data_IF_829894280219
#
_entry.id   IF_829894280219
#
_cell.length_a   1.000
_cell.length_b   1.000
_cell.length_c   1.000
_cell.angle_alpha   90.00
_cell.angle_beta   90.00
_cell.angle_gamma   90.00
#
_symmetry.space_group_name_H-M   'P 1'
#
loop_
_entity.id
_entity.type
_entity.pdbx_description
1 polymer ?
#
# COMPACT_ATOMS: atom_id res chain seq x y z
N UNK A 1 6.06 0.29 4.50
CA UNK A 1 6.47 1.64 4.38
C UNK A 1 5.27 2.26 5.55
N UNK A 2 3.91 1.96 5.35
CA UNK A 2 2.87 2.54 5.80
C UNK A 2 2.70 2.32 7.23
N UNK A 3 3.63 1.23 7.89
CA UNK A 3 3.94 1.37 9.44
C UNK A 3 4.69 2.05 10.04
N UNK A 4 4.88 3.30 9.44
CA UNK A 4 5.87 4.43 9.95
C UNK A 4 7.37 3.66 10.35
N UNK A 5 7.53 2.76 10.06
CA UNK A 5 9.03 2.23 10.33
C UNK A 5 10.22 2.90 10.55
N UNK A 6 10.80 3.36 11.61
CA UNK A 6 11.82 4.08 12.05
C UNK A 6 11.67 5.27 12.10
N UNK A 7 10.43 5.75 12.49
CA UNK A 7 9.81 7.11 12.99
C UNK A 7 8.81 7.17 13.71
N UNK A 8 7.88 8.32 14.81
CA UNK A 8 6.61 8.18 15.19
C UNK A 8 5.40 7.88 14.18
N UNK A 9 5.01 7.31 14.58
CA UNK A 9 3.69 6.65 13.85
C UNK A 9 2.72 8.37 13.41
N UNK A 10 2.46 8.77 14.19
CA UNK A 10 1.65 10.46 13.78
C UNK A 10 2.79 11.46 12.71
N UNK A 11 3.93 10.55 12.31
CA UNK A 11 4.61 11.54 11.18
C UNK A 11 4.32 10.88 9.87
N UNK A 12 4.04 9.58 9.58
CA UNK A 12 3.37 8.56 8.73
C UNK A 12 2.25 9.02 7.62
N UNK A 13 2.35 8.83 6.49
CA UNK A 13 1.31 9.49 5.80
C UNK A 13 0.08 8.34 6.24
N UNK A 14 -0.30 7.94 6.58
CA UNK A 14 -1.58 7.38 6.96
C UNK A 14 -1.80 8.26 8.33
N UNK A 15 -1.55 8.99 8.83
CA UNK A 15 -1.76 10.10 9.89
C UNK A 15 -1.94 11.12 9.40
N UNK A 16 -1.43 11.58 8.45
CA UNK A 16 -1.82 12.53 7.52
C UNK A 16 -2.88 12.61 6.80
N UNK A 17 -3.41 11.20 6.34
CA UNK A 17 -4.36 10.96 5.61
C UNK A 17 -5.59 11.53 6.52
N UNK A 18 -5.51 10.86 7.59
CA UNK A 18 -6.28 10.65 8.83
C UNK A 18 -6.72 12.76 8.99
N UNK A 19 -6.03 13.33 8.58
CA UNK A 19 -5.88 14.78 8.96
C UNK A 19 -6.57 15.56 7.82
N UNK A 20 -6.56 15.16 6.83
CA UNK A 20 -7.31 15.40 5.35
C UNK A 20 -8.90 15.96 5.75
N UNK A 21 -8.84 17.31 4.63
CA UNK A 21 -10.11 17.81 5.43
C UNK A 21 -11.46 16.78 4.79
N UNK A 22 -11.11 16.67 3.25
CA UNK A 22 -12.32 15.75 2.85
C UNK A 22 -12.71 14.13 3.44
N UNK A 23 -11.80 13.63 4.30
CA UNK A 23 -11.65 12.44 5.09
C UNK A 23 -12.59 12.75 6.62
N UNK A 24 -12.50 14.01 6.91
CA UNK A 24 -12.94 14.36 7.75
C UNK A 24 -14.37 15.24 7.19
N UNK A 25 -14.25 15.69 6.35
CA UNK A 25 -16.14 15.80 5.73
C UNK A 25 -16.77 15.10 5.63
N UNK A 26 -16.26 14.04 5.07
CA UNK A 26 -17.06 12.85 4.42
C UNK A 26 -17.08 11.42 5.49
N UNK A 27 -16.45 11.74 6.38
CA UNK A 27 -16.91 11.10 7.94
C UNK A 27 -16.05 10.08 7.79
N UNK A 28 -15.14 10.02 7.37
CA UNK A 28 -14.70 8.50 7.54
C UNK A 28 -13.32 8.56 8.63
N UNK A 29 -13.37 7.36 9.33
CA UNK A 29 -12.37 6.89 10.00
C UNK A 29 -10.72 6.22 9.46
N UNK A 30 -9.76 6.37 9.40
CA UNK A 30 -8.69 5.41 8.95
C UNK A 30 -8.02 5.14 10.11
N UNK A 31 -8.04 3.69 9.84
CA UNK A 31 -7.24 2.58 10.65
C UNK A 31 -5.93 2.26 9.69
N UNK A 32 -4.70 2.27 10.56
CA UNK A 32 -3.79 2.08 10.27
C UNK A 32 -3.51 0.28 10.64
N UNK A 33 -3.63 -0.37 9.89
CA UNK A 33 -4.12 -2.12 10.17
C UNK A 33 -2.30 -2.74 9.76
N UNK A 34 -1.77 -1.75 9.19
CA UNK A 34 0.02 -2.20 8.99
C UNK A 34 0.81 -2.46 9.61
N UNK A 35 1.44 -3.50 9.68
CA UNK A 35 2.94 -4.13 10.25
C UNK A 35 4.11 -4.20 9.75
N UNK A 36 4.72 -3.55 10.57
CA UNK A 36 6.23 -3.59 10.05
C UNK A 36 7.09 -4.84 9.57
N UNK A 37 7.87 -5.20 8.66
CA UNK A 37 8.36 -6.54 8.00
C UNK A 37 7.02 -7.62 7.43
N UNK A 38 5.82 -7.11 7.37
CA UNK A 38 4.70 -7.97 6.93
C UNK A 38 5.28 -8.37 5.81
N UNK A 39 4.71 -9.72 5.23
CA UNK A 39 4.55 -10.50 3.83
C UNK A 39 3.07 -10.54 3.32
N UNK A 40 3.34 -10.58 1.82
CA UNK A 40 1.75 -11.06 1.76
C UNK A 40 1.04 -12.29 2.50
N UNK A 41 1.52 -12.88 3.03
CA UNK A 41 1.30 -14.27 3.47
C UNK A 41 0.39 -13.69 4.72
N UNK A 42 1.27 -13.02 5.59
CA UNK A 42 1.35 -12.90 7.06
C UNK A 42 -0.25 -11.63 7.10
N UNK A 43 -0.21 -11.48 5.89
CA UNK A 43 -1.18 -10.05 5.53
C UNK A 43 -2.82 -10.69 4.81
N UNK A 44 -2.50 -11.43 4.65
CA UNK A 44 -3.21 -12.94 3.85
C UNK A 44 -4.32 -13.45 5.46
N UNK A 45 -3.30 -13.95 6.08
CA UNK A 45 -4.18 -14.85 7.25
C UNK A 45 -4.27 -14.25 8.11
N UNK A 46 -4.34 -12.58 8.41
CA UNK A 46 -4.63 -11.79 9.29
C UNK A 46 -6.04 -10.85 8.63
N UNK A 47 -6.14 -10.79 7.60
CA UNK A 47 -7.18 -10.03 6.53
C UNK A 47 -8.75 -10.39 6.87
N UNK A 48 -9.54 -11.46 6.88
CA UNK A 48 -10.57 -11.70 7.51
C UNK A 48 -10.54 -11.22 8.59
N UNK A 49 -10.10 -11.60 9.67
CA UNK A 49 -10.23 -10.46 10.93
C UNK A 49 -10.34 -9.62 11.57
N UNK A 50 -9.36 -8.00 10.66
CA UNK A 50 -9.17 -7.05 10.15
C UNK A 50 -10.57 -6.53 9.93
N UNK A 51 -10.86 -7.66 8.51
CA UNK A 51 -12.12 -6.86 7.93
C UNK A 51 -13.36 -6.75 8.96
N UNK A 52 -13.56 -8.17 9.86
CA UNK A 52 -14.64 -8.53 10.39
C UNK A 52 -14.76 -7.62 11.64
N UNK A 53 -13.58 -7.08 12.01
CA UNK A 53 -13.29 -6.43 13.21
C UNK A 53 -13.47 -4.58 12.81
N UNK A 54 -13.81 -4.39 11.49
CA UNK A 54 -13.60 -2.80 11.13
C UNK A 54 -14.53 -2.82 9.86
N UNK A 55 -15.06 -3.15 9.54
CA UNK A 55 -15.97 -3.24 8.46
C UNK A 55 -15.52 -1.84 7.50
N UNK A 56 -14.23 -2.06 6.97
CA UNK A 56 -13.69 -1.18 5.99
C UNK A 56 -14.75 -0.87 5.12
N UNK A 57 -15.26 0.96 4.57
CA UNK A 57 -15.92 0.52 2.89
C UNK A 57 -14.62 0.73 2.28
N UNK A 58 -13.58 1.45 2.42
CA UNK A 58 -12.50 0.93 1.47
C UNK A 58 -11.19 0.53 2.06
N UNK A 59 -10.34 -0.27 1.42
CA UNK A 59 -9.28 -1.04 1.86
C UNK A 59 -8.02 -0.43 1.23
N UNK A 60 -6.97 -0.56 1.44
CA UNK A 60 -6.35 0.11 0.80
C UNK A 60 -5.11 -0.88 0.91
N UNK A 61 -4.59 -1.74 0.14
CA UNK A 61 -3.42 -2.78 -0.21
C UNK A 61 -2.25 -2.44 -0.52
N UNK A 62 -1.19 -2.00 0.54
CA UNK A 62 0.34 -1.75 0.52
C UNK A 62 0.70 -3.28 0.93
N UNK A 63 1.56 -4.26 -0.07
CA UNK A 63 2.00 -5.29 0.62
C UNK A 63 2.72 -5.88 -0.67
N UNK A 64 3.62 -6.94 -0.26
CA UNK A 64 4.69 -7.67 -1.25
C UNK A 64 6.37 -6.79 -1.47
N UNK A 65 6.27 -5.39 -0.69
CA UNK A 65 7.58 -5.33 -0.60
C UNK A 65 8.46 -6.21 0.01
N UNK A 66 7.99 -6.62 1.23
CA UNK A 66 9.11 -7.44 1.68
C UNK A 66 9.57 -9.02 1.33
N UNK A 67 8.04 -9.21 0.46
CA UNK A 67 8.21 -10.25 -0.13
C UNK A 67 9.02 -10.43 -1.34
N UNK A 68 9.28 -9.45 -2.02
CA UNK A 68 10.12 -8.67 -3.37
C UNK A 68 11.09 -8.59 -3.37
N UNK A 69 11.63 -7.86 -1.82
CA UNK A 69 13.23 -7.81 -0.85
C UNK A 69 13.55 -9.22 -0.38
N UNK A 70 12.70 -10.29 -0.37
CA UNK A 70 13.15 -11.53 0.07
C UNK A 70 12.92 -12.82 -1.16
N UNK A 71 13.24 -12.21 -2.45
CA UNK A 71 12.89 -12.95 -3.38
C UNK A 71 12.23 -13.83 -3.58
N UNK A 72 10.73 -13.59 -2.79
CA UNK A 72 9.76 -14.52 -2.65
C UNK A 72 9.19 -14.98 -4.22
N UNK A 73 8.66 -16.80 -4.24
CA UNK A 73 8.49 -16.14 -6.09
C UNK A 73 7.11 -15.70 -6.11
N UNK A 74 7.71 -15.14 -7.29
CA UNK A 74 6.32 -14.20 -7.81
C UNK A 74 4.75 -14.62 -8.19
N UNK A 75 4.58 -15.73 -8.16
CA UNK A 75 2.95 -16.45 -8.51
C UNK A 75 2.82 -16.64 -6.71
N UNK A 76 3.14 -17.03 -5.68
CA UNK A 76 2.99 -16.54 -4.67
C UNK A 76 2.48 -15.32 -4.21
N UNK A 77 3.25 -13.90 -4.87
CA UNK A 77 3.25 -12.63 -4.03
C UNK A 77 1.53 -12.14 -4.87
N UNK A 78 1.54 -13.09 -6.61
CA UNK A 78 0.20 -12.62 -7.23
C UNK A 78 -0.87 -13.62 -6.64
N UNK A 79 -0.77 -14.95 -6.29
CA UNK A 79 -1.98 -15.75 -5.87
C UNK A 79 -2.61 -14.49 -4.17
N UNK A 80 -1.41 -14.53 -3.60
CA UNK A 80 -2.15 -13.82 -2.13
C UNK A 80 -2.72 -12.70 -2.21
N UNK A 81 -1.57 -11.80 -3.37
CA UNK A 81 -3.04 -10.10 -3.49
C UNK A 81 -3.92 -10.32 -3.92
N UNK A 82 -4.06 -11.34 -5.14
CA UNK A 82 -5.61 -11.25 -5.98
C UNK A 82 -6.44 -12.14 -4.44
N UNK A 83 -5.97 -12.60 -3.84
CA UNK A 83 -7.31 -13.57 -2.74
C UNK A 83 -7.31 -12.56 -1.61
N UNK A 84 -6.30 -11.65 -1.50
CA UNK A 84 -6.65 -9.85 -0.48
C UNK A 84 -7.70 -9.23 -1.01
N UNK A 85 -7.70 -9.08 -2.48
CA UNK A 85 -8.37 -8.26 -2.85
C UNK A 85 -10.07 -8.50 -3.04
N UNK A 86 -10.27 -10.15 -3.30
CA UNK A 86 -11.11 -10.93 -3.49
C UNK A 86 -11.97 -10.80 -1.94
N UNK A 87 -11.35 -11.06 -1.16
CA UNK A 87 -11.89 -11.14 -0.06
C UNK A 87 -12.42 -9.99 0.83
N UNK A 88 -11.21 -8.84 0.50
CA UNK A 88 -11.72 -7.36 0.41
C UNK A 88 -13.12 -6.79 -0.33
N UNK A 89 -13.68 -6.83 -0.99
CA UNK A 89 -14.66 -7.32 -2.06
C UNK A 89 -15.55 -7.78 -1.76
N UNK A 90 -15.73 -8.94 -1.15
CA UNK A 90 -16.58 -9.76 -0.38
C UNK A 90 -16.94 -9.30 0.44
N UNK A 91 -16.28 -8.53 1.32
CA UNK A 91 -16.50 -8.05 2.79
C UNK A 91 -17.74 -6.80 2.51
N UNK A 92 -17.61 -6.57 1.32
CA UNK A 92 -18.33 -4.95 0.71
C UNK A 92 -17.34 -3.45 0.60
N UNK A 93 -16.29 -4.02 0.69
CA UNK A 93 -15.39 -2.48 0.58
C UNK A 93 -15.18 -2.75 -0.71
N UNK A 94 -14.88 -1.27 -0.93
CA UNK A 94 -13.55 -0.97 -2.53
C UNK A 94 -11.90 -1.15 -1.99
N UNK A 95 -11.67 -1.40 -3.01
CA UNK A 95 -10.18 -1.76 -2.92
C UNK A 95 -9.43 -0.68 -4.05
N UNK A 96 -8.16 -0.18 -3.04
CA UNK A 96 -6.99 0.98 -3.75
C UNK A 96 -5.53 -0.05 -3.58
N UNK A 97 -5.58 -0.83 -4.56
CA UNK A 97 -4.09 -1.26 -4.52
C UNK A 97 -3.04 -0.21 -4.63
N UNK A 98 -1.28 -0.70 -4.01
CA UNK A 98 -0.87 0.29 -4.35
C UNK A 98 0.41 -0.95 -4.75
N UNK A 99 1.13 -0.39 -6.28
CA UNK A 99 2.12 -1.02 -6.85
C UNK A 99 3.45 -0.56 -5.59
N UNK A 100 4.61 -1.40 -6.40
CA UNK A 100 5.76 -1.14 -5.91
C UNK A 100 7.04 -2.01 -6.89
N UNK A 101 8.19 -1.26 -6.88
CA UNK A 101 9.13 -1.41 -7.33
C UNK A 101 10.07 -1.58 -6.49
N UNK A 102 11.46 -3.19 -6.69
CA UNK A 102 12.10 -3.29 -6.32
C UNK A 102 13.58 -2.31 -6.96
N UNK A 103 14.48 -2.45 -6.00
CA UNK A 103 15.60 -1.57 -6.27
C UNK A 103 16.10 -2.86 -7.25
N UNK A 104 17.13 -2.25 -8.42
CA UNK A 104 17.31 -3.03 -9.76
C UNK A 104 18.17 -3.93 -9.68
N UNK A 105 19.39 -4.18 -8.50
CA UNK A 105 20.24 -5.08 -8.01
C UNK A 105 19.44 -6.80 -8.02
N UNK A 106 18.43 -6.80 -8.16
CA UNK A 106 17.34 -8.14 -8.03
C UNK A 106 17.09 -8.50 -9.20
N UNK A 107 17.79 -7.91 -10.16
CA UNK A 107 18.13 -8.43 -11.79
C UNK A 107 16.67 -8.10 -12.35
N UNK A 108 16.61 -7.46 -13.63
CA UNK A 108 15.34 -7.50 -14.50
C UNK A 108 14.37 -7.92 -14.53
N UNK A 109 14.88 -9.50 -14.73
CA UNK A 109 13.54 -10.68 -14.75
C UNK A 109 12.63 -10.95 -13.75
N UNK A 110 13.43 -10.62 -12.56
CA UNK A 110 12.87 -10.76 -11.12
C UNK A 110 11.89 -9.25 -10.95
N UNK A 111 12.57 -8.12 -11.34
CA UNK A 111 11.71 -6.76 -10.88
C UNK A 111 10.66 -6.47 -11.83
N UNK A 112 10.57 -6.79 -13.30
CA UNK A 112 10.00 -6.58 -14.00
C UNK A 112 8.43 -7.45 -13.42
N UNK A 113 9.03 -9.07 -13.75
CA UNK A 113 7.93 -9.79 -13.31
C UNK A 113 7.08 -8.92 -11.58
N UNK A 114 8.14 -8.66 -10.49
CA UNK A 114 7.30 -8.22 -9.65
C UNK A 114 6.11 -7.02 -9.67
N UNK A 115 6.85 -5.81 -10.16
CA UNK A 115 5.92 -4.92 -10.73
C UNK A 115 4.70 -5.46 -11.55
N UNK A 116 4.27 -5.76 -12.61
CA UNK A 116 3.68 -6.84 -13.40
C UNK A 116 2.62 -7.27 -12.50
N UNK A 117 2.85 -7.71 -11.48
CA UNK A 117 1.91 -8.46 -10.37
C UNK A 117 0.79 -7.39 -9.76
N UNK A 118 1.19 -6.11 -9.69
CA UNK A 118 0.06 -5.46 -9.08
C UNK A 118 -0.64 -5.09 -10.48
N UNK A 119 -0.27 -4.04 -11.35
CA UNK A 119 -0.45 -3.71 -12.77
C UNK A 119 -1.90 -4.88 -13.27
N UNK A 120 -1.05 -6.08 -12.92
CA UNK A 120 -2.29 -7.32 -13.61
C UNK A 120 -3.58 -7.76 -12.44
N UNK A 121 -3.01 -7.58 -11.42
CA UNK A 121 -4.61 -7.69 -10.69
C UNK A 121 -5.31 -6.42 -10.34
N UNK A 122 -4.91 -5.38 -10.89
CA UNK A 122 -5.76 -3.95 -10.97
C UNK A 122 -6.49 -4.25 -12.22
N UNK A 123 -6.25 -4.53 -13.31
CA UNK A 123 -6.82 -4.98 -14.60
C UNK A 123 -7.88 -5.76 -14.39
N UNK A 124 -7.37 -7.65 -13.56
CA UNK A 124 -8.10 -8.50 -13.81
C UNK A 124 -9.56 -8.35 -12.89
N UNK A 125 -8.94 -7.21 -11.54
CA UNK A 125 -10.48 -7.11 -10.48
C UNK A 125 -11.07 -5.58 -11.15
N UNK A 126 -10.50 -5.03 -12.05
CA UNK A 126 -11.18 -3.58 -12.27
C UNK A 126 -10.87 -2.89 -11.23
N UNK A 127 -10.18 -2.51 -10.86
CA UNK A 127 -9.40 -1.66 -9.72
C UNK A 127 -8.27 -0.84 -9.93
N UNK A 128 -8.86 0.59 -9.03
CA UNK A 128 -7.54 1.55 -9.29
C UNK A 128 -6.17 0.92 -8.57
N UNK A 129 -5.29 1.51 -9.16
CA UNK A 129 -3.69 0.94 -8.52
C UNK A 129 -2.99 2.40 -8.72
N UNK A 130 -2.45 2.45 -6.98
CA UNK A 130 -1.17 3.68 -7.00
C UNK A 130 0.11 2.98 -7.97
N UNK A 131 1.12 3.40 -8.92
CA UNK A 131 1.79 2.67 -9.06
C UNK A 131 2.79 2.19 -9.17
N UNK A 132 2.98 3.44 -8.06
CA UNK A 132 4.50 3.44 -6.99
C UNK A 132 4.45 4.32 -6.19
N UNK A 133 3.99 4.17 -4.73
CA UNK A 133 4.20 4.83 -3.53
C UNK A 133 5.34 5.86 -3.51
N UNK A 134 6.33 5.66 -3.56
CA UNK A 134 7.16 6.19 -3.58
C UNK A 134 8.22 6.77 -4.96
N UNK A 135 6.99 7.16 -5.91
CA UNK A 135 7.52 7.76 -6.90
C UNK A 135 7.93 9.34 -6.80
N UNK A 136 9.55 9.87 -7.02
CA UNK A 136 9.50 10.86 -6.71
C UNK A 136 10.24 10.99 -5.01
N UNK A 137 10.10 10.11 -4.34
CA UNK A 137 10.87 9.73 -3.39
C UNK A 137 12.00 8.95 -3.17
N UNK A 138 11.71 7.74 -3.84
CA UNK A 138 12.85 6.73 -3.38
C UNK A 138 14.16 7.11 -4.22
N UNK A 139 14.24 7.92 -5.35
CA UNK A 139 15.66 8.64 -5.30
C UNK A 139 16.25 10.10 -5.06
N UNK A 140 15.34 10.25 -3.94
CA UNK A 140 16.24 11.03 -3.31
C UNK A 140 16.70 11.21 -1.85
N UNK A 141 18.06 10.86 -2.06
CA UNK A 141 18.59 10.44 -0.55
C UNK A 141 18.43 11.46 0.56
N UNK A 142 17.86 12.37 0.53
CA UNK A 142 17.39 13.25 1.41
C UNK A 142 15.83 12.75 2.19
N UNK A 143 15.17 12.48 1.46
CA UNK A 143 14.04 11.84 1.23
C UNK A 143 13.93 10.48 2.27
N UNK A 144 15.14 9.41 1.91
CA UNK A 144 15.27 8.31 2.25
C UNK A 144 16.04 7.85 3.75
N UNK A 145 15.86 7.04 4.62
CA UNK A 145 16.43 6.63 5.36
C UNK A 145 17.58 5.80 5.04
N UNK A 146 18.46 5.76 6.12
CA UNK A 146 19.97 5.18 5.82
C UNK A 146 20.09 4.07 4.93
N UNK A 147 19.10 3.22 5.46
CA UNK A 147 18.66 1.98 4.45
C UNK A 147 18.23 1.89 3.37
N UNK A 148 18.40 3.05 2.53
CA UNK A 148 17.88 3.33 1.26
C UNK A 148 16.27 2.38 1.22
N UNK A 149 15.90 2.32 1.63
CA UNK A 149 14.02 1.34 1.56
C UNK A 149 13.10 2.64 2.21
N UNK A 150 13.36 2.73 3.69
CA UNK A 150 12.28 3.12 4.20
C UNK A 150 12.02 5.20 4.18
N UNK A 151 11.32 5.97 3.61
CA UNK A 151 11.37 7.12 3.70
C UNK A 151 11.39 7.77 5.44
N UNK A 152 11.65 8.83 5.44
CA UNK A 152 11.56 9.69 6.12
C UNK A 152 10.64 10.35 6.42
N UNK A 153 10.52 11.25 7.46
CA UNK A 153 9.33 11.88 8.03
C UNK A 153 8.93 13.09 6.94
N UNK A 154 10.08 13.67 6.28
CA UNK A 154 10.19 14.79 5.57
C UNK A 154 9.28 14.14 3.77
N UNK A 155 9.43 13.24 3.64
CA UNK A 155 8.56 12.34 2.43
C UNK A 155 7.27 12.33 2.24
N UNK A 156 6.28 11.83 3.84
CA UNK A 156 5.52 11.41 4.27
C UNK A 156 4.10 12.49 3.47
N UNK A 157 4.43 13.42 3.17
CA UNK A 157 3.24 14.24 2.26
C UNK A 157 3.21 14.24 1.19
N UNK A 158 4.60 14.36 0.12
CA UNK A 158 4.64 14.02 -1.21
C UNK A 158 4.30 12.75 -1.30
N UNK A 159 4.43 11.49 -0.53
CA UNK A 159 3.88 10.25 -0.52
C UNK A 159 2.50 10.38 -0.46
N UNK A 160 1.53 11.26 0.13
CA UNK A 160 0.19 11.11 0.62
C UNK A 160 -0.80 12.13 -0.52
N UNK A 161 0.57 13.17 -1.16
CA UNK A 161 -0.04 13.80 -2.36
C UNK A 161 0.34 13.02 -3.61
N UNK A 162 0.54 11.75 -3.66
CA UNK A 162 1.26 10.84 -4.94
C UNK A 162 0.10 9.87 -4.90
N UNK A 163 -1.21 9.34 -3.54
CA UNK A 163 -1.98 8.23 -3.36
C UNK A 163 -3.06 9.35 -3.58
N UNK A 164 -3.55 10.67 -3.24
CA UNK A 164 -4.42 11.31 -3.21
C UNK A 164 -5.23 11.29 -4.52
N UNK A 165 -5.03 11.32 -5.78
CA UNK A 165 -5.83 11.32 -6.84
C UNK A 165 -6.46 10.04 -6.39
N UNK A 166 -5.65 9.21 -6.26
CA UNK A 166 -6.22 7.94 -6.17
C UNK A 166 -7.31 7.71 -5.83
N UNK A 167 -6.99 8.11 -4.21
CA UNK A 167 -7.94 7.99 -3.09
C UNK A 167 -9.40 9.05 -3.01
N UNK A 168 -9.51 9.61 -2.61
CA UNK A 168 -9.72 11.33 -3.40
C UNK A 168 -11.39 11.11 -4.16
N UNK A 169 -11.55 9.95 -4.80
CA UNK A 169 -13.27 9.77 -5.87
C UNK A 169 -13.52 8.27 -4.60
N UNK A 170 -12.59 8.16 -3.80
CA UNK A 170 -13.60 6.63 -3.42
C UNK A 170 -14.04 7.15 -2.09
N UNK A 171 -13.53 8.45 -1.50
CA UNK A 171 -14.08 9.28 0.18
C UNK A 171 -15.44 10.17 -0.61
N UNK A 172 -14.87 10.84 -1.78
CA UNK A 172 -16.30 11.59 -2.14
C UNK A 172 -17.44 10.76 -1.85
N UNK A 173 -18.66 11.15 -1.55
CA UNK A 173 -19.88 10.89 -2.11
C UNK A 173 -20.27 10.86 -3.42
N UNK A 174 -21.23 9.72 -4.19
CA UNK A 174 -21.59 9.98 -5.25
C UNK A 174 -22.47 10.47 -5.59
#
# INVERSE_FOLDING_TARGET
ISAAYGMEENQGWVHLLAQQPDIKTAGFEVVNASVSGETTDGGLIRLPKTLALHQPNIVVIELGGNDGLRGYPIDNIRTNIDEMIRLSRASGARVLLIGMVLPPNYGRRYTSAFESVFSAAAAKFDINVVPFLLNGVATDESLMQRDGIHPRPEAQQLMLDGIWPYLQPMVTPL
#
